data_IF_447095058260
#
_entry.id   IF_447095058260
#
_cell.length_a   1.000
_cell.length_b   1.000
_cell.length_c   1.000
_cell.angle_alpha   90.00
_cell.angle_beta   90.00
_cell.angle_gamma   90.00
#
_symmetry.space_group_name_H-M   'P 1'
#
loop_
_entity.id
_entity.type
_entity.pdbx_description
1 polymer ?
#
# COMPACT_ATOMS: atom_id res chain seq x y z
N UNK A 1 -3.27 -2.39 -16.59
CA UNK A 1 -4.85 -1.74 -16.52
C UNK A 1 -4.31 -0.53 -17.08
N UNK A 2 -5.13 0.28 -17.43
CA UNK A 2 -5.16 1.92 -18.21
C UNK A 2 -5.41 2.65 -17.08
N UNK A 3 -3.98 3.05 -16.51
CA UNK A 3 -4.62 4.55 -15.35
C UNK A 3 -3.98 4.10 -13.76
N UNK A 4 -3.22 3.18 -13.86
CA UNK A 4 -3.03 2.64 -12.50
C UNK A 4 -2.12 3.51 -11.59
N UNK A 5 -2.59 3.68 -10.50
CA UNK A 5 -2.08 4.50 -9.20
C UNK A 5 -0.48 3.13 -8.71
N UNK A 6 0.26 4.30 -9.52
CA UNK A 6 2.03 4.04 -8.64
C UNK A 6 2.04 3.98 -7.46
N UNK A 7 1.23 4.58 -6.64
CA UNK A 7 1.16 4.25 -4.92
C UNK A 7 0.68 3.16 -4.54
N UNK A 8 -0.71 3.01 -4.92
CA UNK A 8 -1.81 1.78 -4.92
C UNK A 8 -0.70 0.62 -5.04
N UNK A 9 -0.55 0.44 -6.52
CA UNK A 9 0.62 -0.61 -6.47
C UNK A 9 1.63 -0.59 -6.07
N UNK A 10 2.39 -0.08 -5.67
CA UNK A 10 3.69 -0.30 -4.74
C UNK A 10 3.38 -0.06 -3.62
N UNK A 11 2.14 -0.14 -2.37
CA UNK A 11 1.81 -0.74 -1.26
C UNK A 11 1.43 -2.26 -1.54
N UNK A 12 0.60 -2.62 -2.99
CA UNK A 12 0.07 -3.64 -2.75
C UNK A 12 1.75 -4.80 -2.84
N UNK A 13 2.25 -4.58 -3.52
CA UNK A 13 3.88 -4.83 -3.93
C UNK A 13 4.04 -5.36 -2.14
N UNK A 14 4.35 -3.76 -1.83
CA UNK A 14 5.39 -4.05 -0.22
C UNK A 14 4.25 -4.81 1.03
N UNK A 15 2.82 -4.44 0.71
CA UNK A 15 2.28 -5.16 2.01
C UNK A 15 1.16 -6.59 1.46
N UNK A 16 1.12 -6.95 0.67
CA UNK A 16 0.20 -7.79 -0.11
C UNK A 16 -1.10 -7.44 0.16
N UNK A 17 -1.26 -6.29 0.52
CA UNK A 17 -2.91 -5.53 0.68
C UNK A 17 -3.27 -5.56 -0.57
N UNK A 18 -4.88 -5.79 -0.70
CA UNK A 18 -5.61 -5.38 -2.01
C UNK A 18 -6.40 -4.35 -2.03
N UNK A 19 -6.83 -3.66 -2.88
CA UNK A 19 -7.35 -2.02 -2.75
C UNK A 19 -8.69 -2.49 -1.90
N UNK A 20 -9.17 -3.30 -1.80
CA UNK A 20 -10.27 -4.07 -0.80
C UNK A 20 -10.02 -3.95 0.78
N UNK A 21 -8.93 -4.48 0.89
CA UNK A 21 -8.04 -5.31 2.13
C UNK A 21 -7.87 -3.24 2.60
N UNK A 22 -7.06 -2.11 2.21
CA UNK A 22 -6.87 -0.90 2.50
C UNK A 22 -8.54 -0.39 2.49
N UNK A 23 -9.35 -0.48 1.77
CA UNK A 23 -10.85 0.32 1.55
C UNK A 23 -11.12 -0.16 3.39
N UNK A 24 -11.25 -1.94 3.64
CA UNK A 24 -12.01 -2.12 4.86
C UNK A 24 -10.80 -1.49 6.06
N UNK A 25 -9.75 -1.36 6.20
CA UNK A 25 -8.92 -0.71 6.78
C UNK A 25 -9.40 0.69 7.22
N UNK A 26 -9.00 1.06 6.07
CA UNK A 26 -9.55 3.18 6.33
C UNK A 26 -10.70 3.12 7.20
N UNK A 27 -12.05 2.39 6.97
CA UNK A 27 -13.47 2.38 7.04
C UNK A 27 -12.95 2.08 8.59
N UNK A 28 -12.61 0.94 9.08
CA UNK A 28 -12.33 1.04 10.17
C UNK A 28 -11.79 2.48 11.05
N UNK A 29 -10.64 2.68 10.71
CA UNK A 29 -10.17 3.55 11.07
C UNK A 29 -11.21 5.39 11.02
N UNK A 30 -11.49 5.22 9.93
CA UNK A 30 -12.72 6.57 9.88
C UNK A 30 -13.57 5.85 11.08
N UNK A 31 -14.39 5.15 11.43
CA UNK A 31 -15.04 4.68 12.83
C UNK A 31 -14.32 4.80 14.30
N UNK A 32 -13.21 5.26 13.58
CA UNK A 32 -12.28 5.74 15.50
C UNK A 32 -11.76 4.10 15.88
N UNK A 33 -11.38 2.95 15.08
CA UNK A 33 -10.96 1.80 15.30
C UNK A 33 -9.38 2.49 15.29
N UNK A 34 -8.69 1.97 16.05
CA UNK A 34 -6.95 1.78 16.15
C UNK A 34 -6.76 0.76 15.43
N UNK A 35 -5.34 0.35 15.24
CA UNK A 35 -4.68 -0.29 14.43
C UNK A 35 -4.53 -1.78 15.05
N UNK A 36 -4.28 -2.10 16.56
CA UNK A 36 -4.29 -2.46 17.32
C UNK A 36 -5.77 -3.25 17.11
N UNK A 37 -7.10 -3.22 17.22
CA UNK A 37 -8.19 -3.15 17.43
C UNK A 37 -8.44 -3.64 15.98
N UNK A 38 -8.35 -2.93 15.46
CA UNK A 38 -8.16 -3.58 13.52
C UNK A 38 -7.52 -4.77 13.52
N UNK A 39 -6.70 -5.15 13.93
CA UNK A 39 -5.54 -6.52 13.88
C UNK A 39 -6.15 -7.49 14.65
N UNK A 40 -6.63 -6.88 15.82
CA UNK A 40 -7.68 -8.48 16.69
C UNK A 40 -8.65 -8.62 15.86
N UNK A 41 -9.26 -7.60 15.02
CA UNK A 41 -10.36 -8.08 14.66
C UNK A 41 -10.22 -8.64 13.38
N UNK A 42 -9.50 -8.51 12.80
CA UNK A 42 -8.82 -9.40 11.29
C UNK A 42 -8.96 -10.77 11.85
N UNK A 43 -8.02 -11.14 12.85
CA UNK A 43 -7.36 -12.13 13.28
C UNK A 43 -8.91 -13.07 13.45
N UNK A 44 -9.85 -12.44 13.65
CA UNK A 44 -10.84 -13.56 14.05
C UNK A 44 -12.02 -13.20 12.74
N UNK A 45 -12.54 -12.09 12.15
CA UNK A 45 -13.51 -12.17 10.92
C UNK A 45 -12.73 -12.31 9.64
N UNK A 46 -11.25 -12.27 9.09
CA UNK A 46 -10.60 -11.99 8.26
C UNK A 46 -9.43 -12.42 7.89
N UNK A 47 -8.97 -14.08 8.58
CA UNK A 47 -7.98 -14.32 9.13
C UNK A 47 -6.46 -14.30 7.93
N UNK A 48 -7.09 -14.13 6.38
CA UNK A 48 -6.14 -13.82 5.16
C UNK A 48 -5.32 -12.17 5.45
N UNK A 49 -6.15 -11.36 5.48
CA UNK A 49 -6.27 -10.17 6.09
C UNK A 49 -5.24 -9.93 7.35
N UNK A 50 -5.22 -10.59 8.11
CA UNK A 50 -4.26 -10.52 9.46
C UNK A 50 -2.83 -11.23 9.14
N UNK A 51 -3.29 -12.43 8.27
CA UNK A 51 -1.53 -12.76 8.03
C UNK A 51 -0.70 -11.97 6.92
N UNK A 52 -1.55 -11.33 6.24
CA UNK A 52 -0.53 -9.89 5.37
C UNK A 52 -0.50 -9.13 6.18
N UNK A 53 -1.24 -8.28 7.48
CA UNK A 53 -0.90 -7.35 7.97
C UNK A 53 0.11 -7.94 9.01
N UNK A 54 0.38 -8.87 9.31
CA UNK A 54 1.45 -9.24 10.76
C UNK A 54 2.67 -9.44 9.73
N UNK A 55 2.72 -9.75 8.71
CA UNK A 55 4.11 -10.64 7.60
C UNK A 55 4.42 -8.74 7.61
N UNK A 56 3.62 -7.66 7.03
CA UNK A 56 4.37 -6.39 6.35
C UNK A 56 4.48 -5.64 7.63
N UNK A 57 4.02 -5.99 8.69
CA UNK A 57 4.12 -5.42 10.17
C UNK A 57 5.83 -5.68 10.65
N UNK A 58 5.90 -6.88 10.35
CA UNK A 58 7.38 -7.57 10.70
C UNK A 58 8.64 -7.02 10.27
N UNK A 59 8.10 -6.53 8.86
CA UNK A 59 8.84 -6.14 8.12
C UNK A 59 8.91 -4.52 8.14
N UNK A 60 7.92 -3.85 8.36
CA UNK A 60 7.93 -2.20 9.18
C UNK A 60 8.55 -1.80 9.66
N UNK A 61 8.38 -2.74 10.97
CA UNK A 61 8.95 -2.65 12.34
C UNK A 61 10.57 -2.41 12.55
N UNK A 62 11.43 -3.01 11.27
CA UNK A 62 12.55 -3.46 11.20
C UNK A 62 13.20 -1.95 10.32
N UNK A 63 12.48 -0.79 9.95
CA UNK A 63 12.68 0.38 9.13
C UNK A 63 13.24 1.27 10.11
N UNK A 64 14.03 1.94 8.98
CA UNK A 64 14.91 3.18 9.17
C UNK A 64 13.62 4.44 9.59
N UNK A 65 13.71 4.98 10.49
CA UNK A 65 12.44 6.38 10.14
C UNK A 65 12.51 6.94 9.45
N UNK A 66 13.51 6.80 7.93
CA UNK A 66 13.48 7.69 7.06
C UNK A 66 12.40 6.57 6.10
N UNK A 67 13.38 5.33 6.27
CA UNK A 67 11.96 4.26 5.15
C UNK A 67 10.52 4.24 5.94
N UNK A 68 10.85 4.68 7.03
CA UNK A 68 9.11 4.41 7.54
C UNK A 68 8.36 5.82 7.18
N UNK A 69 8.76 6.84 7.34
CA UNK A 69 8.65 7.86 6.81
C UNK A 69 8.16 8.01 5.55
N UNK A 70 9.03 7.62 4.90
CA UNK A 70 8.61 7.25 3.08
C UNK A 70 7.43 6.35 2.89
N UNK A 71 7.26 5.09 3.41
CA UNK A 71 6.08 4.03 3.32
C UNK A 71 4.89 4.86 3.87
N UNK A 72 4.53 5.61 4.70
CA UNK A 72 3.65 6.09 5.23
C UNK A 72 3.13 7.03 4.11
N UNK A 73 3.90 7.97 3.40
CA UNK A 73 3.12 8.98 2.33
C UNK A 73 2.98 7.87 1.39
N UNK A 74 3.25 6.85 1.30
CA UNK A 74 2.96 6.14 -0.10
C UNK A 74 1.72 5.67 0.27
N UNK A 75 1.57 5.13 1.44
CA UNK A 75 0.19 4.53 2.29
C UNK A 75 -0.98 5.57 2.15
N UNK A 76 -0.49 6.67 2.81
CA UNK A 76 -1.82 7.32 2.73
C UNK A 76 -2.78 7.83 1.13
N UNK A 77 -1.80 7.56 0.68
CA UNK A 77 -1.96 8.25 -0.90
C UNK A 77 -2.35 7.19 -1.60
N UNK A 78 -1.85 5.80 -1.43
CA UNK A 78 -2.55 4.83 -1.70
C UNK A 78 -4.27 4.49 -1.58
N UNK A 79 -4.55 4.81 -0.06
CA UNK A 79 -5.30 4.80 0.43
C UNK A 79 -6.16 5.44 -0.02
N UNK A 80 -6.04 7.12 -0.18
CA UNK A 80 -7.07 7.66 -0.68
C UNK A 80 -7.25 7.35 -2.01
N UNK A 81 -6.40 6.49 -2.74
CA UNK A 81 -6.46 6.51 -4.58
C UNK A 81 -7.54 5.07 -4.34
N UNK A 82 -7.73 3.93 -3.18
CA UNK A 82 -8.41 2.40 -3.39
C UNK A 82 -10.08 3.10 -3.07
N UNK A 83 -9.94 4.67 -2.23
CA UNK A 83 -11.99 4.46 -1.99
C UNK A 83 -12.03 5.46 -2.83
N UNK A 84 -11.05 6.61 -3.92
CA UNK A 84 -11.50 7.08 -4.92
C UNK A 84 -12.16 6.08 -5.96
N UNK A 85 -11.37 5.07 -6.14
CA UNK A 85 -11.55 4.24 -7.25
C UNK A 85 -12.63 3.09 -6.73
N UNK A 86 -12.81 3.22 -5.32
CA UNK A 86 -14.25 1.77 -5.05
C UNK A 86 -15.52 2.93 -5.29
N UNK A 87 -15.08 4.35 -5.07
CA UNK A 87 -16.31 4.83 -5.78
C UNK A 87 -16.38 5.25 -7.07
N UNK A 88 -15.43 5.44 -7.69
CA UNK A 88 -15.73 6.27 -8.99
C UNK A 88 -15.48 5.30 -10.22
N UNK A 89 -14.61 4.20 -9.72
CA UNK A 89 -13.97 3.50 -11.08
C UNK A 89 -12.99 3.74 -11.67
N UNK A 90 -12.11 4.69 -11.58
CA UNK A 90 -11.46 5.42 -12.36
C UNK A 90 -10.34 6.49 -11.61
N UNK A 91 -9.21 6.81 -11.95
CA UNK A 91 -8.13 7.70 -11.36
C UNK A 91 -8.30 9.33 -12.11
N UNK A 92 -7.84 10.33 -11.71
CA UNK A 92 -7.89 11.18 -12.11
C UNK A 92 -6.81 11.16 -12.84
N UNK A 93 -6.48 11.99 -13.78
CA UNK A 93 -5.09 12.69 -14.16
C UNK A 93 -3.83 13.14 -13.21
N UNK A 94 -4.54 14.02 -12.06
CA UNK A 94 -4.00 14.80 -11.48
C UNK A 94 -3.59 13.20 -10.09
N UNK A 95 -4.51 13.05 -9.67
CA UNK A 95 -4.17 12.26 -8.91
C UNK A 95 -3.21 10.79 -9.69
N UNK A 96 -3.36 10.54 -10.87
CA UNK A 96 -1.90 9.40 -11.65
C UNK A 96 -0.66 9.97 -11.05
N UNK A 97 -0.66 11.71 -11.93
CA UNK A 97 0.51 12.45 -11.94
C UNK A 97 1.23 12.39 -10.00
N UNK A 98 0.01 12.52 -9.03
CA UNK A 98 0.74 12.74 -8.27
C UNK A 98 1.47 11.34 -7.18
N UNK A 99 1.03 10.39 -7.66
CA UNK A 99 0.86 8.58 -7.52
C UNK A 99 2.61 8.90 -7.94
N UNK A 100 2.60 8.84 -9.44
CA UNK A 100 3.99 9.11 -10.16
C UNK A 100 5.39 9.82 -9.62
N UNK A 101 4.76 10.76 -8.87
CA UNK A 101 5.58 11.68 -8.45
C UNK A 101 6.24 11.89 -7.10
N UNK A 102 5.22 10.68 -6.42
CA UNK A 102 5.51 10.00 -4.70
C UNK A 102 6.36 8.95 -4.76
N UNK A 103 6.08 7.80 -5.78
CA UNK A 103 6.65 6.33 -5.87
C UNK A 103 8.03 6.92 -6.87
N UNK A 104 8.29 8.15 -7.88
CA UNK A 104 9.55 8.07 -9.30
C UNK A 104 10.21 8.43 -8.06
N UNK A 105 10.12 8.98 -6.72
CA UNK A 105 11.35 9.63 -6.02
C UNK A 105 12.03 8.43 -4.94
N UNK A 106 11.32 7.15 -5.55
CA UNK A 106 12.33 6.64 -4.85
C UNK A 106 13.40 6.22 -5.09
N UNK A 107 13.55 5.90 -6.90
CA UNK A 107 15.43 5.54 -7.13
C UNK A 107 16.65 5.94 -6.56
N UNK A 108 16.18 7.68 -6.34
CA UNK A 108 17.23 8.78 -6.25
C UNK A 108 17.17 8.67 -4.54
N UNK A 109 16.17 8.14 -3.85
CA UNK A 109 16.01 8.43 -2.09
C UNK A 109 17.18 7.64 -1.36
N UNK A 110 17.34 8.31 -0.22
CA UNK A 110 18.50 7.60 0.82
C UNK A 110 17.67 6.09 1.21
N UNK A 111 16.44 6.03 0.90
CA UNK A 111 16.26 4.94 1.83
C UNK A 111 15.57 3.50 0.80
N UNK A 112 16.10 3.94 -0.82
CA UNK A 112 15.91 2.83 -1.69
C UNK A 112 16.17 1.71 -1.34
N UNK A 113 17.91 1.25 -1.07
CA UNK A 113 18.42 0.24 -1.38
C UNK A 113 17.83 -0.68 -0.02
N UNK A 114 17.41 0.02 1.18
CA UNK A 114 16.40 -0.64 2.15
C UNK A 114 15.10 -0.89 2.40
N UNK A 115 14.74 -0.04 1.32
CA UNK A 115 13.49 -0.72 1.32
C UNK A 115 13.13 -1.97 -0.19
N UNK A 116 14.28 -1.90 -0.61
CA UNK A 116 14.73 -3.38 -1.82
C UNK A 116 14.87 -4.28 -1.21
N UNK A 117 15.43 -4.45 0.03
CA UNK A 117 16.45 -5.51 0.44
C UNK A 117 15.06 -5.88 1.35
N UNK A 118 14.17 -4.73 1.98
CA UNK A 118 13.28 -5.67 2.89
C UNK A 118 11.49 -6.17 2.01
N UNK A 119 11.60 -5.32 1.16
CA UNK A 119 10.56 -5.66 0.46
C UNK A 119 10.89 -5.30 -1.37
N UNK A 120 11.68 -7.01 -2.10
CA UNK A 120 12.43 -7.21 -2.89
C UNK A 120 11.40 -6.99 -4.52
N UNK A 121 10.13 -7.23 -3.84
CA UNK A 121 8.93 -7.22 -5.11
C UNK A 121 8.55 -5.94 -5.39
N UNK A 122 9.13 -4.52 -4.94
CA UNK A 122 8.54 -2.99 -5.47
C UNK A 122 9.55 -3.18 -6.72
N UNK A 123 10.57 -3.60 -6.93
CA UNK A 123 11.25 -3.49 -8.13
C UNK A 123 10.73 -4.41 -9.31
N UNK A 124 10.17 -5.81 -8.66
CA UNK A 124 9.91 -6.83 -9.69
C UNK A 124 8.89 -5.97 -10.91
N UNK A 125 8.81 -5.87 -11.80
CA UNK A 125 7.86 -5.82 -12.89
C UNK A 125 6.11 -6.14 -12.34
N UNK A 126 5.41 -5.43 -12.07
CA UNK A 126 4.23 -5.92 -11.99
C UNK A 126 4.00 -7.21 -12.89
N UNK A 127 3.49 -7.95 -12.41
CA UNK A 127 2.62 -9.24 -13.01
C UNK A 127 1.85 -8.51 -14.09
N UNK A 128 2.23 -8.42 -15.61
CA UNK A 128 1.08 -8.05 -16.51
C UNK A 128 -0.23 -9.15 -16.70
N UNK A 129 -1.12 -8.60 -16.16
CA UNK A 129 -2.49 -9.58 -16.60
C UNK A 129 -2.00 -10.54 -17.44
N UNK A 130 -2.62 -11.75 -17.30
CA UNK A 130 -2.58 -13.39 -18.03
C UNK A 130 -3.45 -12.51 -18.85
N UNK A 131 -3.62 -12.38 -19.77
CA UNK A 131 -4.98 -11.94 -20.92
C UNK A 131 -5.47 -13.14 -20.80
N UNK A 132 -6.69 -13.60 -20.34
CA UNK A 132 -7.11 -15.02 -20.44
C UNK A 132 -8.68 -14.48 -21.85
#
# INVERSE_FOLDING_TARGET
MPGESAALDFVMRVSRLTPNDLNYVQNLQFWGINDEAILEKAKSEDPILYEKMVHFLVKYNKLSKGATQYLNEVFRVAMEHAKWFQREQYFTPEQIANAIKIVGKLQGHPVHNELVKMFPDIEARAPLPKNK
#
